data_IF_471267677654
#
_entry.id   IF_471267677654
#
_cell.length_a   1.000
_cell.length_b   1.000
_cell.length_c   1.000
_cell.angle_alpha   90.00
_cell.angle_beta   90.00
_cell.angle_gamma   90.00
#
_symmetry.space_group_name_H-M   'P 1'
#
loop_
_entity.id
_entity.type
_entity.pdbx_description
1 polymer ?
#
# COMPACT_ATOMS: atom_id res chain seq x y z
N UNK A 1 -7.79 -5.20 9.48
CA UNK A 1 -6.94 -4.71 9.08
C UNK A 1 -6.86 -5.75 7.18
N UNK A 2 -6.24 -6.60 7.20
CA UNK A 2 -5.97 -7.40 6.06
C UNK A 2 -7.46 -7.07 5.11
N UNK A 3 -8.34 -7.07 5.53
CA UNK A 3 -9.86 -7.15 4.35
C UNK A 3 -9.31 -5.48 4.34
N UNK A 4 -9.57 -4.25 4.95
CA UNK A 4 -9.47 -3.02 4.32
C UNK A 4 -8.28 -2.98 3.43
N UNK A 5 -7.38 -3.12 3.86
CA UNK A 5 -6.20 -3.67 2.88
C UNK A 5 -6.22 -4.29 1.54
N UNK A 6 -6.81 -5.32 1.17
CA UNK A 6 -7.62 -5.69 0.67
C UNK A 6 -8.25 -5.00 -0.51
N UNK A 7 -9.22 -4.17 0.27
CA UNK A 7 -10.41 -3.63 -0.41
C UNK A 7 -9.80 -2.22 -1.01
N UNK A 8 -8.91 -1.27 -0.42
CA UNK A 8 -8.28 -0.32 -0.59
C UNK A 8 -7.09 -0.72 -2.05
N UNK A 9 -6.62 -2.05 -1.89
CA UNK A 9 -5.57 -2.78 -3.40
C UNK A 9 -6.69 -2.85 -4.66
N UNK A 10 -7.52 -3.23 -3.90
CA UNK A 10 -8.72 -3.75 -5.15
C UNK A 10 -9.46 -2.34 -5.79
N UNK A 11 -9.97 -1.85 -5.19
CA UNK A 11 -10.74 -0.88 -5.34
C UNK A 11 -9.92 0.66 -5.96
N UNK A 12 -8.30 0.87 -5.10
CA UNK A 12 -8.38 2.57 -5.45
C UNK A 12 -6.55 2.03 -6.30
N UNK A 13 -6.06 0.94 -6.63
CA UNK A 13 -5.32 0.72 -7.42
C UNK A 13 -5.25 -0.41 -8.33
N UNK A 14 -5.67 -1.29 -8.18
CA UNK A 14 -5.79 -2.39 -9.09
C UNK A 14 -7.08 -2.67 -10.06
N UNK A 15 -8.02 -1.86 -10.01
CA UNK A 15 -9.29 -1.41 -10.65
C UNK A 15 -8.87 -0.32 -11.75
N UNK A 16 -7.72 0.40 -11.58
CA UNK A 16 -7.05 2.13 -12.27
C UNK A 16 -5.61 1.13 -13.18
N UNK A 17 -4.95 0.19 -12.51
CA UNK A 17 -3.88 0.15 -13.00
C UNK A 17 -3.62 -0.44 -14.73
N UNK A 18 -2.86 -0.74 -15.44
CA UNK A 18 -2.90 -1.65 -16.60
C UNK A 18 -2.26 -2.58 -16.19
N UNK A 19 -2.64 -3.43 -16.80
CA UNK A 19 -2.74 -5.36 -16.77
C UNK A 19 -2.29 -5.78 -18.44
N UNK A 20 -1.43 -5.44 -19.40
CA UNK A 20 -1.58 -5.49 -20.66
C UNK A 20 -0.98 -7.38 -20.97
N UNK A 21 0.04 -7.88 -19.33
CA UNK A 21 0.08 -9.52 -19.64
C UNK A 21 0.57 -9.60 -18.06
N UNK A 22 0.88 -10.65 -17.82
CA UNK A 22 1.11 -11.14 -16.63
C UNK A 22 2.09 -10.94 -15.76
N UNK A 23 3.18 -10.30 -16.13
CA UNK A 23 4.55 -9.98 -16.18
C UNK A 23 4.43 -8.21 -15.92
N UNK A 24 3.59 -7.46 -16.40
CA UNK A 24 3.25 -6.20 -16.30
C UNK A 24 2.50 -5.74 -15.09
N UNK A 25 1.46 -7.11 -15.23
CA UNK A 25 0.49 -6.94 -13.63
C UNK A 25 1.06 -6.86 -12.84
N UNK A 26 2.46 -7.92 -12.38
CA UNK A 26 2.91 -8.62 -11.25
C UNK A 26 4.04 -7.10 -10.91
N UNK A 27 4.53 -6.61 -11.99
CA UNK A 27 5.37 -5.59 -11.75
C UNK A 27 4.35 -4.50 -10.82
N UNK A 28 3.17 -4.14 -11.69
CA UNK A 28 2.76 -3.38 -11.30
C UNK A 28 1.88 -3.23 -9.86
N UNK A 29 1.46 -4.61 -9.50
CA UNK A 29 1.14 -4.96 -8.39
C UNK A 29 2.18 -4.56 -6.98
N UNK A 30 3.19 -5.04 -7.51
CA UNK A 30 4.60 -5.07 -6.39
C UNK A 30 5.05 -3.07 -6.43
N UNK A 31 4.71 -2.44 -7.43
CA UNK A 31 4.60 -0.76 -7.16
C UNK A 31 3.29 -0.18 -6.54
N UNK A 32 2.27 -0.43 -6.47
CA UNK A 32 1.00 -0.51 -6.31
C UNK A 32 0.82 -0.80 -4.38
N UNK A 33 1.80 -1.64 -3.88
CA UNK A 33 2.45 -2.29 -2.20
C UNK A 33 2.90 -0.91 -2.31
N UNK A 34 4.17 -1.04 -2.61
CA UNK A 34 5.12 0.16 -2.11
C UNK A 34 4.68 1.25 -2.01
N UNK A 35 3.63 1.99 -3.16
CA UNK A 35 2.65 3.35 -2.79
C UNK A 35 2.25 3.14 -1.50
N UNK A 36 1.21 2.31 -1.70
CA UNK A 36 0.39 2.22 -0.01
C UNK A 36 1.39 2.05 1.05
N UNK A 37 2.87 1.45 1.14
CA UNK A 37 3.25 1.54 2.41
C UNK A 37 4.03 2.81 2.41
N UNK A 38 4.34 3.73 1.67
CA UNK A 38 4.50 4.56 1.55
C UNK A 38 4.42 5.98 1.70
N UNK A 39 3.31 5.98 1.15
CA UNK A 39 1.47 6.96 0.70
C UNK A 39 0.09 6.44 1.83
N UNK A 40 0.33 5.80 1.93
CA UNK A 40 -1.29 5.48 2.50
C UNK A 40 -1.65 6.08 3.78
N UNK A 41 -2.11 7.21 3.82
CA UNK A 41 -2.63 7.54 4.85
C UNK A 41 -3.70 6.78 5.99
N UNK A 42 -3.07 5.79 6.97
CA UNK A 42 -3.83 5.03 7.89
C UNK A 42 -4.43 5.82 9.33
N UNK A 43 -5.90 5.89 9.07
CA UNK A 43 -6.71 6.69 10.43
C UNK A 43 -5.83 6.26 12.17
N UNK A 44 -5.84 5.08 11.93
CA UNK A 44 -5.34 3.80 13.44
C UNK A 44 -3.91 4.03 13.06
N UNK A 45 -3.25 4.83 12.55
CA UNK A 45 -1.54 4.73 12.58
C UNK A 45 -1.68 6.60 12.88
N UNK A 46 -2.55 7.37 13.03
CA UNK A 46 -2.44 8.24 13.28
C UNK A 46 -2.29 9.35 11.77
N UNK A 47 -2.75 8.78 10.98
CA UNK A 47 -2.72 9.11 9.30
C UNK A 47 -1.28 8.89 8.82
N UNK A 48 -0.78 8.34 9.25
CA UNK A 48 0.87 7.89 8.88
C UNK A 48 0.93 6.86 8.03
N UNK A 49 1.60 7.01 6.85
CA UNK A 49 1.58 5.37 6.22
C UNK A 49 2.83 4.63 6.74
N UNK A 50 2.26 3.52 6.51
CA UNK A 50 2.34 2.17 7.24
C UNK A 50 4.10 2.15 7.18
N UNK A 51 4.64 2.84 6.27
CA UNK A 51 6.24 2.83 6.80
C UNK A 51 7.16 4.06 7.48
N UNK A 52 6.15 5.19 7.68
CA UNK A 52 6.00 6.36 8.34
C UNK A 52 6.14 5.49 9.63
N UNK A 53 5.02 5.32 10.26
CA UNK A 53 4.69 4.50 11.63
C UNK A 53 5.61 3.13 11.83
N UNK A 54 6.06 2.63 10.43
CA UNK A 54 6.91 1.55 11.29
C UNK A 54 8.52 2.83 11.25
N UNK A 55 9.24 3.16 10.69
CA UNK A 55 9.94 4.53 11.04
C UNK A 55 10.11 4.48 12.52
N UNK A 56 9.14 5.51 13.08
CA UNK A 56 8.65 6.10 14.14
C UNK A 56 9.03 5.33 15.13
N UNK A 57 8.33 4.12 15.24
CA UNK A 57 8.22 2.91 15.80
C UNK A 57 10.04 2.58 16.03
N UNK A 58 10.60 2.19 15.35
CA UNK A 58 12.22 1.68 15.57
C UNK A 58 12.81 3.18 15.87
N UNK A 59 12.57 4.41 15.92
CA UNK A 59 13.62 5.03 16.81
C UNK A 59 13.13 5.34 18.24
N UNK A 60 11.76 4.64 18.40
CA UNK A 60 11.09 4.86 19.80
C UNK A 60 11.99 3.44 20.66
N UNK A 61 12.87 2.63 19.95
CA UNK A 61 13.27 1.73 20.74
C UNK A 61 14.79 1.45 20.90
#
# INVERSE_FOLDING_TARGET
MAERFVKTMKEDYIAFMPKPNVRTALHNLAVAIEHYNENHPHSALGYRSPREYRRQRVMLT
#
